data_IF_345302693767
#
_entry.id   IF_345302693767
#
_cell.length_a   1.000
_cell.length_b   1.000
_cell.length_c   1.000
_cell.angle_alpha   90.00
_cell.angle_beta   90.00
_cell.angle_gamma   90.00
#
_symmetry.space_group_name_H-M   'P 1'
#
loop_
_entity.id
_entity.type
_entity.pdbx_description
1 polymer ?
#
# COMPACT_ATOMS: atom_id res chain seq x y z
N UNK A 1 -3.05 10.06 -22.98
CA UNK A 1 -4.03 9.95 -21.55
C UNK A 1 -2.75 9.07 -20.44
N UNK A 2 -2.59 9.73 -19.47
CA UNK A 2 -1.19 9.54 -18.64
C UNK A 2 -1.89 7.53 -18.55
N UNK A 3 -0.73 7.19 -17.98
CA UNK A 3 -0.97 5.46 -17.69
C UNK A 3 -0.15 4.97 -16.81
N UNK A 4 0.03 4.38 -16.11
CA UNK A 4 1.02 3.42 -15.31
C UNK A 4 2.01 2.73 -16.11
N UNK A 5 2.93 3.01 -15.74
CA UNK A 5 4.36 2.48 -16.43
C UNK A 5 4.93 1.87 -15.49
N UNK A 6 5.22 1.92 -14.02
CA UNK A 6 6.03 0.87 -13.33
C UNK A 6 5.88 1.07 -11.93
N UNK A 7 5.31 -0.31 -11.39
CA UNK A 7 4.83 -0.79 -10.05
C UNK A 7 5.77 -1.15 -9.24
N UNK A 8 6.15 -0.60 -8.27
CA UNK A 8 7.11 -1.34 -7.60
C UNK A 8 7.16 -1.31 -5.74
N UNK A 9 7.59 -2.85 -5.50
CA UNK A 9 7.11 -2.26 -3.72
C UNK A 9 8.93 -2.50 -3.05
N UNK A 10 8.80 -1.06 -1.89
CA UNK A 10 9.80 -0.73 -1.27
C UNK A 10 9.49 -1.24 -0.09
N UNK A 11 10.39 -2.19 0.22
CA UNK A 11 10.63 -3.11 1.49
C UNK A 11 11.40 -1.97 2.77
N UNK A 12 10.78 -1.53 3.43
CA UNK A 12 11.51 -0.75 4.81
C UNK A 12 11.25 -1.36 5.56
N UNK A 13 13.02 -1.32 6.66
CA UNK A 13 12.94 -1.85 8.12
C UNK A 13 13.77 -1.08 8.68
N UNK A 14 13.34 -0.54 9.90
CA UNK A 14 13.89 0.04 11.09
C UNK A 14 14.98 -0.29 11.49
N UNK A 15 15.85 0.40 11.80
CA UNK A 15 17.64 -0.07 11.52
C UNK A 15 17.81 -0.81 13.25
N UNK A 16 16.76 -0.85 13.83
CA UNK A 16 16.75 -1.55 15.40
C UNK A 16 15.46 -1.91 15.58
N UNK A 17 15.70 -3.36 16.21
CA UNK A 17 13.82 -3.91 16.56
C UNK A 17 14.42 -5.01 17.67
N UNK A 18 13.26 -5.20 18.02
CA UNK A 18 13.48 -6.30 19.09
C UNK A 18 12.03 -7.32 18.65
N UNK A 19 12.08 -8.12 18.08
CA UNK A 19 10.45 -9.16 17.86
C UNK A 19 10.01 -9.73 19.47
N UNK A 20 10.51 -9.47 20.45
CA UNK A 20 10.05 -9.44 21.86
C UNK A 20 8.51 -7.89 21.98
N UNK A 21 9.01 -7.35 21.49
CA UNK A 21 8.47 -5.84 21.33
C UNK A 21 6.91 -6.38 20.73
N UNK A 22 6.10 -5.06 21.44
CA UNK A 22 4.86 -4.49 20.57
C UNK A 22 4.87 -3.37 19.53
N UNK A 23 5.70 -3.63 18.57
CA UNK A 23 6.24 -2.48 18.25
C UNK A 23 5.69 -2.66 16.26
N UNK A 24 4.97 -2.60 15.53
CA UNK A 24 4.13 -2.36 14.43
C UNK A 24 5.04 -1.80 13.42
N UNK A 25 6.03 -0.51 14.08
CA UNK A 25 6.63 0.33 13.00
C UNK A 25 7.92 -0.54 12.49
N UNK A 26 8.17 -2.00 12.87
CA UNK A 26 9.58 -2.25 12.72
C UNK A 26 10.02 -2.06 11.35
N UNK A 27 8.96 -2.97 10.53
CA UNK A 27 8.72 -2.89 9.06
C UNK A 27 7.82 -2.49 8.08
N UNK A 28 7.34 -2.01 7.55
CA UNK A 28 6.26 -1.81 6.45
C UNK A 28 6.68 -1.99 4.63
N UNK A 29 5.80 -2.40 4.09
CA UNK A 29 5.57 -2.12 2.43
C UNK A 29 4.98 -0.84 2.02
N UNK A 30 5.59 -0.70 1.24
CA UNK A 30 5.94 1.12 0.96
C UNK A 30 5.25 0.55 -0.59
N UNK A 31 4.33 0.43 -1.54
CA UNK A 31 4.00 0.82 -2.88
C UNK A 31 3.82 2.08 -3.58
N UNK A 32 5.01 2.34 -4.74
CA UNK A 32 5.14 2.76 -5.36
C UNK A 32 4.54 2.74 -6.54
N UNK A 33 3.94 3.65 -7.44
CA UNK A 33 3.21 3.51 -8.56
C UNK A 33 3.43 4.65 -9.25
N UNK A 34 4.19 4.27 -10.44
CA UNK A 34 4.63 5.74 -11.32
C UNK A 34 3.96 5.52 -12.95
N UNK A 35 3.51 6.71 -12.84
CA UNK A 35 2.89 7.44 -14.59
C UNK A 35 4.09 7.75 -15.31
N UNK A 36 3.77 7.27 -16.78
CA UNK A 36 4.51 7.55 -17.90
C UNK A 36 5.10 8.91 -18.05
N UNK A 37 4.66 9.89 -16.76
CA UNK A 37 4.82 11.74 -16.99
C UNK A 37 5.71 11.82 -16.50
N UNK A 38 6.09 10.44 -15.19
CA UNK A 38 7.00 10.75 -13.85
C UNK A 38 6.35 10.38 -12.75
N UNK A 39 5.32 11.09 -12.80
CA UNK A 39 4.23 11.52 -11.74
C UNK A 39 4.20 10.26 -11.09
N UNK A 40 4.09 10.26 -9.28
CA UNK A 40 4.03 9.14 -9.11
C UNK A 40 3.69 9.37 -7.41
N UNK A 41 2.44 8.15 -6.63
CA UNK A 41 1.57 7.96 -6.20
C UNK A 41 2.48 6.72 -5.22
N UNK A 42 1.54 6.88 -3.47
CA UNK A 42 2.42 6.29 -2.82
C UNK A 42 1.38 5.39 -2.06
N UNK A 43 1.23 4.33 -1.31
CA UNK A 43 0.73 3.79 -0.51
C UNK A 43 1.35 2.88 0.28
N UNK A 44 0.93 1.97 1.68
CA UNK A 44 1.43 1.56 2.58
C UNK A 44 0.75 0.32 2.72
N UNK A 45 0.83 -1.31 3.27
CA UNK A 45 0.36 -1.71 3.79
C UNK A 45 1.10 -2.50 5.30
N UNK A 46 0.75 -2.56 6.11
CA UNK A 46 0.81 -3.12 7.47
C UNK A 46 0.99 -4.38 7.25
N UNK A 47 2.16 -5.08 5.90
CA UNK A 47 2.28 -6.95 6.19
C UNK A 47 3.38 -6.98 5.64
N UNK A 48 4.63 -8.02 6.36
CA UNK A 48 5.78 -8.31 5.84
C UNK A 48 6.04 -7.79 4.64
N UNK A 49 7.11 -6.89 4.62
CA UNK A 49 7.24 -6.55 3.22
C UNK A 49 7.78 -7.56 1.68
N UNK A 50 8.77 -8.61 2.90
CA UNK A 50 9.27 -9.93 1.32
C UNK A 50 8.02 -10.53 1.24
N UNK A 51 6.78 -10.78 1.71
CA UNK A 51 6.10 -11.21 1.33
C UNK A 51 5.10 -10.42 0.17
N UNK A 52 4.74 -9.19 0.41
CA UNK A 52 4.26 -7.78 -0.24
C UNK A 52 4.97 -7.85 -1.88
N UNK A 53 6.28 -8.04 -1.38
CA UNK A 53 7.56 -7.90 -2.61
C UNK A 53 6.67 -9.08 -3.70
N UNK A 54 6.99 -9.88 -3.25
CA UNK A 54 6.86 -11.82 -3.90
C UNK A 54 5.55 -11.80 -4.61
N UNK A 55 4.68 -10.94 -3.44
CA UNK A 55 3.10 -11.35 -4.66
C UNK A 55 2.84 -10.32 -5.41
N UNK A 56 4.03 -9.18 -5.50
CA UNK A 56 3.44 -8.16 -6.52
C UNK A 56 4.27 -8.93 -7.95
N UNK A 57 5.36 -9.90 -8.13
CA UNK A 57 6.04 -10.11 -8.76
C UNK A 57 5.45 -11.41 -8.88
N UNK A 58 4.47 -12.37 -8.69
CA UNK A 58 3.65 -13.25 -8.79
C UNK A 58 3.32 -13.05 -10.41
N UNK A 59 4.15 -14.83 -11.56
CA UNK A 59 3.47 -14.40 -12.76
C UNK A 59 2.39 -14.92 -12.82
N UNK A 60 1.19 -14.45 -14.03
CA UNK A 60 0.37 -14.95 -14.46
C UNK A 60 -0.17 -16.15 -14.80
N UNK A 61 -0.39 -17.03 -14.22
CA UNK A 61 -0.42 -19.01 -14.61
C UNK A 61 -1.88 -19.13 -15.49
N UNK A 62 -3.13 -18.37 -14.74
CA UNK A 62 -4.36 -18.90 -15.00
C UNK A 62 -4.96 -17.82 -15.41
N UNK A 63 -6.60 -17.56 -16.24
CA UNK A 63 -6.96 -16.25 -15.64
C UNK A 63 -7.71 -16.06 -14.51
N UNK A 64 -7.23 -16.62 -13.37
CA UNK A 64 -7.95 -16.37 -11.92
C UNK A 64 -6.95 -16.27 -11.22
N UNK A 65 -5.62 -15.93 -11.98
CA UNK A 65 -4.04 -16.01 -11.41
C UNK A 65 -3.00 -15.10 -12.27
N UNK A 66 -3.71 -14.20 -12.21
CA UNK A 66 -2.93 -13.32 -12.73
C UNK A 66 -1.91 -12.34 -12.28
N UNK A 67 -0.70 -12.26 -12.85
CA UNK A 67 0.00 -11.05 -12.19
C UNK A 67 -0.80 -9.46 -12.22
N UNK A 68 -0.45 -9.75 -10.85
CA UNK A 68 -0.64 -7.87 -10.59
C UNK A 68 -0.24 -6.85 -11.11
N UNK A 69 0.99 -7.10 -11.24
CA UNK A 69 1.67 -6.22 -11.83
C UNK A 69 1.48 -5.78 -13.46
N UNK A 70 1.28 -6.94 -14.10
CA UNK A 70 0.77 -7.27 -15.59
C UNK A 70 -0.71 -6.84 -15.97
N UNK A 71 -1.80 -6.31 -14.79
CA UNK A 71 -3.41 -6.19 -14.78
C UNK A 71 -2.83 -4.07 -14.37
N UNK A 72 -2.10 -3.92 -13.91
CA UNK A 72 -1.83 -2.50 -13.96
C UNK A 72 -1.30 -1.66 -14.89
N UNK A 73 -0.33 -2.28 -15.10
CA UNK A 73 0.63 -1.64 -16.56
C UNK A 73 -0.56 -1.30 -17.62
N UNK A 74 -0.37 0.12 -18.28
CA UNK A 74 -0.73 0.49 -19.11
C UNK A 74 -2.51 0.87 -18.67
N UNK A 75 -2.98 0.99 -17.53
CA UNK A 75 -4.32 1.44 -17.10
C UNK A 75 -4.41 2.48 -16.22
N UNK A 76 -5.03 3.33 -16.15
CA UNK A 76 -5.39 4.66 -15.17
C UNK A 76 -6.64 4.58 -14.60
N UNK A 77 -7.59 3.91 -14.85
CA UNK A 77 -9.31 3.83 -14.41
C UNK A 77 -9.06 3.22 -13.16
N UNK A 78 -8.84 3.55 -11.77
CA UNK A 78 -8.97 3.35 -10.84
C UNK A 78 -9.65 2.27 -10.00
N UNK A 79 -11.09 2.97 -10.20
CA UNK A 79 -12.26 1.74 -9.49
C UNK A 79 -12.29 1.22 -10.48
N UNK A 80 -11.92 1.01 -11.74
CA UNK A 80 -11.97 -0.20 -12.78
C UNK A 80 -10.96 -1.32 -12.14
N UNK A 81 -9.85 -0.66 -11.79
CA UNK A 81 -8.50 -1.52 -11.93
C UNK A 81 -9.18 -2.50 -10.82
N UNK A 82 -9.48 -2.04 -9.41
CA UNK A 82 -10.07 -2.75 -8.26
C UNK A 82 -10.31 -3.94 -8.11
N UNK A 83 -11.50 -4.53 -9.11
CA UNK A 83 -12.32 -5.15 -9.80
C UNK A 83 -11.83 -6.06 -10.19
N UNK A 84 -10.67 -5.67 -11.48
CA UNK A 84 -9.68 -6.06 -12.57
C UNK A 84 -9.14 -7.21 -11.80
N UNK A 85 -8.40 -6.38 -10.73
CA UNK A 85 -6.87 -6.91 -9.98
C UNK A 85 -7.57 -7.96 -9.22
N UNK A 86 -8.73 -8.01 -8.26
CA UNK A 86 -9.69 -8.58 -7.42
C UNK A 86 -10.04 -9.76 -7.83
N UNK A 87 -10.84 -9.83 -8.92
CA UNK A 87 -11.25 -10.74 -10.03
C UNK A 87 -9.86 -11.66 -10.92
N UNK A 88 -9.39 -11.09 -11.35
CA UNK A 88 -8.16 -11.91 -12.05
C UNK A 88 -6.83 -12.07 -11.32
N UNK A 89 -7.30 -11.77 -9.50
CA UNK A 89 -6.06 -12.69 -8.70
C UNK A 89 -7.20 -13.61 -8.00
N UNK A 90 -8.10 -13.39 -7.88
CA UNK A 90 -8.87 -14.30 -6.87
C UNK A 90 -8.31 -15.43 -6.73
N UNK A 91 -7.55 -16.36 -6.98
CA UNK A 91 -7.05 -17.70 -6.77
C UNK A 91 -6.11 -17.47 -5.33
N UNK A 92 -5.51 -16.66 -5.65
CA UNK A 92 -4.06 -16.17 -4.77
C UNK A 92 -4.07 -14.95 -4.35
N UNK A 93 -5.36 -14.44 -4.21
CA UNK A 93 -5.05 -12.16 -3.72
C UNK A 93 -6.72 -12.21 -2.86
N UNK A 94 -7.37 -13.01 -2.81
CA UNK A 94 -8.82 -12.48 -2.53
C UNK A 94 -8.74 -12.61 -1.22
N UNK A 95 -8.33 -13.13 -0.53
CA UNK A 95 -8.12 -12.74 1.13
C UNK A 95 -6.68 -12.37 1.81
N UNK A 96 -6.17 -11.82 2.88
CA UNK A 96 -5.30 -12.03 3.68
C UNK A 96 -3.80 -10.72 2.99
N UNK A 97 -2.86 -11.50 2.30
CA UNK A 97 -1.40 -10.64 1.60
C UNK A 97 -1.81 -9.89 0.41
N UNK A 98 -3.12 -10.60 -0.43
CA UNK A 98 -3.59 -9.97 -1.71
C UNK A 98 -4.57 -9.13 -1.72
N UNK A 99 -5.31 -8.96 -0.37
CA UNK A 99 -6.05 -7.58 -0.31
C UNK A 99 -5.10 -6.52 0.48
N UNK A 100 -4.02 -6.42 1.38
CA UNK A 100 -3.55 -6.25 1.70
C UNK A 100 -2.37 -5.35 0.39
N UNK A 101 -2.22 -6.03 -0.19
CA UNK A 101 -0.95 -5.50 -1.16
C UNK A 101 -2.42 -4.69 -2.05
N UNK A 102 -3.48 -5.09 -2.61
CA UNK A 102 -4.38 -4.16 -3.32
C UNK A 102 -4.98 -3.08 -2.41
N UNK A 103 -5.00 -3.47 -1.29
CA UNK A 103 -5.04 -1.61 -0.07
C UNK A 103 -4.09 -0.60 -0.45
N UNK A 104 -2.91 -1.51 -0.40
CA UNK A 104 -1.75 -0.18 -0.66
C UNK A 104 -1.78 0.48 -1.92
N UNK A 105 -1.78 -0.55 -3.23
CA UNK A 105 -1.89 -0.09 -4.52
C UNK A 105 -3.37 1.15 -4.55
N UNK A 106 -4.42 0.56 -4.05
CA UNK A 106 -5.38 1.49 -4.01
C UNK A 106 -5.39 2.85 -3.90
N UNK A 107 -4.56 3.00 -2.48
CA UNK A 107 -4.18 3.93 -1.64
C UNK A 107 -2.93 4.63 -2.56
N UNK A 108 -1.71 4.15 -3.37
CA UNK A 108 -0.94 4.83 -3.86
C UNK A 108 -1.87 5.77 -5.50
N UNK A 109 -2.90 4.60 -5.95
CA UNK A 109 -3.20 5.51 -7.03
C UNK A 109 -4.22 6.69 -6.69
N UNK A 110 -4.93 6.72 -5.63
CA UNK A 110 -5.57 7.72 -5.05
C UNK A 110 -4.15 9.14 -5.05
N UNK A 111 -3.37 8.92 -4.41
CA UNK A 111 -2.35 9.46 -4.06
C UNK A 111 -1.55 10.06 -5.58
N UNK A 112 -1.33 9.18 -6.30
CA UNK A 112 -1.16 9.08 -7.70
C UNK A 112 -2.38 10.33 -8.59
N UNK A 113 -3.21 10.30 -8.30
CA UNK A 113 -4.53 10.87 -8.98
C UNK A 113 -4.51 12.30 -8.11
N UNK A 114 -4.62 12.22 -6.74
CA UNK A 114 -4.40 13.49 -6.23
C UNK A 114 -3.17 14.48 -6.70
N UNK A 115 -2.28 14.08 -6.96
CA UNK A 115 -1.06 14.23 -7.75
C UNK A 115 -1.43 15.27 -8.90
N UNK A 116 -1.79 14.13 -10.01
CA UNK A 116 -1.97 14.42 -11.33
C UNK A 116 -2.77 15.57 -11.32
N UNK A 117 -4.30 15.91 -10.64
CA UNK A 117 -5.07 16.90 -10.19
C UNK A 117 -4.47 18.26 -9.55
N UNK A 118 -3.78 17.84 -8.75
CA UNK A 118 -3.20 19.04 -7.85
C UNK A 118 -4.17 19.17 -6.52
N UNK A 119 -4.55 18.13 -6.70
CA UNK A 119 -5.61 17.99 -5.41
C UNK A 119 -5.27 17.28 -4.22
N UNK A 120 -5.71 17.56 -3.44
CA UNK A 120 -5.55 17.07 -1.84
C UNK A 120 -5.93 15.28 -1.96
N UNK A 121 -6.16 14.39 -1.61
CA UNK A 121 -6.91 12.98 -1.63
C UNK A 121 -8.12 13.52 -0.86
N UNK A 122 -8.42 14.04 -0.23
CA UNK A 122 -9.69 14.07 0.52
C UNK A 122 -10.55 14.88 -0.36
N UNK A 123 -10.51 15.58 -1.49
CA UNK A 123 -11.32 16.24 -2.36
C UNK A 123 -11.54 15.07 -3.22
N UNK A 124 -10.93 13.95 -3.49
CA UNK A 124 -11.56 13.16 -4.35
C UNK A 124 -12.11 12.34 -4.01
N UNK A 125 -12.89 12.74 -2.06
CA UNK A 125 -13.53 11.77 -1.48
C UNK A 125 -14.67 12.97 -0.95
N UNK A 126 -15.43 13.45 -1.92
CA UNK A 126 -16.24 14.55 -2.22
C UNK A 126 -15.89 15.98 -0.84
N UNK A 127 -14.58 16.15 -0.38
CA UNK A 127 -14.18 17.53 0.13
C UNK A 127 -14.43 16.83 1.66
N UNK A 128 -13.80 18.14 2.55
CA UNK A 128 -13.95 18.23 3.57
C UNK A 128 -15.04 18.42 4.52
N UNK A 129 -15.54 17.61 5.43
CA UNK A 129 -16.47 17.00 5.81
C UNK A 129 -16.23 18.41 7.56
N UNK A 130 -15.06 18.63 7.64
CA UNK A 130 -14.39 19.28 9.32
C UNK A 130 -13.16 19.96 8.57
N UNK A 131 -12.44 20.36 9.69
CA UNK A 131 -11.31 21.35 9.39
C UNK A 131 -10.07 21.25 10.64
N UNK A 132 -10.70 20.16 11.20
CA UNK A 132 -9.73 19.50 12.02
C UNK A 132 -9.83 18.13 12.43
N UNK A 133 -9.16 17.15 12.92
CA UNK A 133 -9.21 15.73 13.64
C UNK A 133 -8.38 15.87 14.93
N UNK A 134 -9.77 15.60 15.50
CA UNK A 134 -8.55 15.29 17.43
C UNK A 134 -8.28 13.87 17.28
N UNK A 135 -6.74 13.57 17.42
CA UNK A 135 -6.22 12.27 17.84
C UNK A 135 -6.04 11.76 18.70
N UNK A 136 -6.18 10.42 19.45
CA UNK A 136 -5.90 9.87 20.60
C UNK A 136 -4.48 9.06 20.71
N UNK A 137 -4.10 9.13 21.70
CA UNK A 137 -2.33 8.14 21.76
C UNK A 137 -2.62 6.66 21.83
N UNK A 138 -2.76 6.03 21.28
CA UNK A 138 -2.70 3.83 21.73
C UNK A 138 -1.22 4.05 22.39
N UNK A 139 -0.96 3.25 23.88
CA UNK A 139 -0.42 2.59 24.37
C UNK A 139 -0.78 1.20 24.59
N UNK A 140 0.29 -0.17 24.13
CA UNK A 140 0.46 -1.19 24.59
C UNK A 140 0.89 -1.38 26.12
N UNK A 141 0.22 -1.79 26.95
CA UNK A 141 1.03 -2.34 28.30
C UNK A 141 2.25 -3.38 28.49
N UNK A 142 2.46 -3.61 27.21
CA UNK A 142 3.89 -4.46 26.87
C UNK A 142 4.96 -3.47 26.90
N UNK A 143 4.98 -2.28 26.26
CA UNK A 143 6.19 -1.45 26.57
C UNK A 143 6.42 -0.58 27.83
N UNK A 144 7.80 -1.04 28.30
CA UNK A 144 9.00 -1.34 28.23
C UNK A 144 8.94 -2.91 29.11
N UNK A 145 9.43 -3.86 28.67
CA UNK A 145 9.88 -4.88 29.92
C UNK A 145 10.68 -4.62 30.37
N UNK A 146 10.84 -3.64 31.23
CA UNK A 146 12.04 -3.28 31.79
C UNK A 146 13.05 -2.09 31.33
N UNK A 147 12.88 -1.92 30.08
CA UNK A 147 13.72 -0.84 29.53
C UNK A 147 13.61 0.28 29.18
N UNK A 148 14.23 1.00 29.27
CA UNK A 148 14.07 3.07 29.02
C UNK A 148 13.90 3.18 27.62
N UNK A 149 13.20 4.44 27.37
CA UNK A 149 13.03 5.14 25.82
C UNK A 149 14.04 4.67 25.24
N UNK A 150 14.96 5.30 25.68
CA UNK A 150 16.29 5.07 24.76
C UNK A 150 17.14 3.61 24.73
N UNK A 151 16.74 2.68 25.31
CA UNK A 151 16.77 1.23 24.98
C UNK A 151 15.47 0.28 24.26
N UNK A 152 14.75 0.97 23.81
CA UNK A 152 13.80 0.98 22.51
C UNK A 152 13.99 1.16 21.27
#
# INVERSE_FOLDING_TARGET
MVKIAKIECLQLRGPQFNAADCDGTVDTAVIRVTADNGVYGLGETDAPPNAIAALLEVPSAHIWSMSIRDLLLGQLEVERLWDKVYDGTIYHGRRGLGIMLMSAIDNALHDLRGKLLGLPAYQLLGGKARDRITPYLTLFPSMPQGRSWEEM
#
